data_IF_339220454906
#
_entry.id   IF_339220454906
#
_cell.length_a   1.000
_cell.length_b   1.000
_cell.length_c   1.000
_cell.angle_alpha   90.00
_cell.angle_beta   90.00
_cell.angle_gamma   90.00
#
_symmetry.space_group_name_H-M   'P 1'
#
loop_
_entity.id
_entity.type
_entity.pdbx_description
1 polymer ?
#
# COMPACT_ATOMS: atom_id res chain seq x y z
N UNK A 1 -38.96 -10.99 -68.82
CA UNK A 1 -38.08 -10.33 -69.84
C UNK A 1 -37.44 -9.31 -68.91
N UNK A 2 -36.13 -9.26 -70.07
CA UNK A 2 -35.36 -8.27 -70.05
C UNK A 2 -34.34 -7.41 -68.41
N UNK A 3 -32.95 -7.16 -68.59
CA UNK A 3 -32.09 -6.33 -67.76
C UNK A 3 -32.21 -5.74 -66.54
N UNK A 4 -31.10 -6.02 -65.65
CA UNK A 4 -29.66 -6.40 -65.33
C UNK A 4 -29.08 -6.46 -64.03
N UNK A 5 -28.07 -6.52 -63.41
CA UNK A 5 -26.68 -6.46 -63.99
C UNK A 5 -26.07 -7.88 -63.27
N UNK A 6 -24.69 -7.52 -63.03
CA UNK A 6 -23.92 -8.21 -61.96
C UNK A 6 -23.38 -7.50 -61.34
N UNK A 7 -22.18 -8.01 -60.24
CA UNK A 7 -20.62 -8.72 -60.19
C UNK A 7 -20.62 -8.71 -58.58
N UNK A 8 -19.99 -10.01 -57.98
CA UNK A 8 -19.20 -11.04 -58.36
C UNK A 8 -19.31 -12.22 -57.37
N UNK A 9 -19.03 -12.88 -57.50
CA UNK A 9 -18.64 -13.82 -56.56
C UNK A 9 -17.48 -15.16 -56.80
N UNK A 10 -16.48 -15.32 -56.06
CA UNK A 10 -15.68 -16.41 -56.40
C UNK A 10 -14.82 -17.04 -57.77
N UNK A 11 -13.29 -17.22 -57.85
CA UNK A 11 -12.74 -18.03 -57.01
C UNK A 11 -11.01 -18.49 -57.31
N UNK A 12 -10.38 -18.02 -56.44
CA UNK A 12 -9.03 -19.13 -56.62
C UNK A 12 -7.87 -18.91 -55.97
N UNK A 13 -7.63 -20.55 -55.72
CA UNK A 13 -6.45 -20.92 -54.77
C UNK A 13 -5.65 -21.23 -55.71
N UNK A 14 -4.61 -21.70 -55.58
CA UNK A 14 -2.74 -22.11 -55.74
C UNK A 14 -1.79 -22.27 -55.15
N UNK A 15 -1.55 -23.17 -54.75
CA UNK A 15 -0.27 -23.81 -53.45
C UNK A 15 0.76 -24.51 -53.98
N UNK A 16 1.52 -24.17 -54.42
CA UNK A 16 3.16 -25.17 -55.04
C UNK A 16 4.04 -24.51 -54.72
N UNK A 17 5.51 -24.60 -54.23
CA UNK A 17 5.97 -25.27 -53.43
C UNK A 17 7.83 -24.97 -53.58
N UNK A 18 8.55 -25.63 -53.11
CA UNK A 18 9.96 -25.32 -52.50
C UNK A 18 10.24 -23.85 -52.07
N UNK A 19 11.18 -23.38 -50.91
CA UNK A 19 12.17 -24.53 -50.95
C UNK A 19 13.08 -24.72 -49.48
N UNK A 20 13.64 -25.54 -49.02
CA UNK A 20 14.27 -25.95 -48.09
C UNK A 20 15.69 -25.49 -47.67
N UNK A 21 15.78 -25.13 -46.02
CA UNK A 21 16.68 -25.19 -45.14
C UNK A 21 17.66 -24.37 -45.41
N UNK A 22 17.67 -23.03 -44.88
CA UNK A 22 19.30 -22.62 -44.30
C UNK A 22 19.48 -22.58 -42.71
N UNK A 23 20.05 -23.09 -41.60
CA UNK A 23 20.10 -22.97 -40.64
C UNK A 23 21.63 -21.91 -40.51
N UNK A 24 21.01 -20.16 -40.36
CA UNK A 24 21.74 -19.28 -39.81
C UNK A 24 21.64 -19.25 -38.14
N UNK A 25 22.53 -19.69 -37.65
CA UNK A 25 22.87 -18.68 -35.89
C UNK A 25 22.88 -17.67 -36.14
N UNK A 26 22.22 -16.73 -36.38
CA UNK A 26 22.68 -15.00 -35.95
C UNK A 26 23.29 -15.02 -34.44
N UNK A 27 24.49 -14.98 -34.17
CA UNK A 27 25.12 -14.90 -32.37
C UNK A 27 24.56 -13.55 -31.73
N UNK A 28 23.66 -14.01 -30.51
CA UNK A 28 22.62 -13.02 -29.64
C UNK A 28 24.35 -11.78 -29.37
N UNK A 29 24.00 -10.57 -29.33
CA UNK A 29 25.21 -9.95 -28.63
C UNK A 29 25.23 -9.85 -27.23
N UNK A 30 26.61 -10.67 -27.30
CA UNK A 30 27.54 -10.80 -26.24
C UNK A 30 28.18 -9.37 -25.97
N UNK A 31 26.94 -8.43 -25.05
CA UNK A 31 27.15 -7.78 -23.38
C UNK A 31 26.78 -7.56 -22.72
N UNK A 32 26.04 -9.12 -22.16
CA UNK A 32 25.63 -8.70 -20.53
C UNK A 32 26.85 -8.70 -19.61
N UNK A 33 26.98 -7.07 -19.51
CA UNK A 33 28.10 -6.99 -18.42
C UNK A 33 27.62 -7.29 -16.90
N UNK A 34 28.79 -7.77 -16.59
CA UNK A 34 28.27 -8.53 -15.11
C UNK A 34 27.66 -7.57 -14.03
N UNK A 35 26.11 -7.82 -14.30
CA UNK A 35 25.52 -7.40 -13.08
C UNK A 35 24.28 -8.01 -12.31
N UNK A 36 24.62 -8.81 -11.33
CA UNK A 36 24.22 -9.95 -10.58
C UNK A 36 22.66 -9.60 -10.18
N UNK A 37 21.62 -10.18 -10.79
CA UNK A 37 20.15 -10.37 -10.90
C UNK A 37 19.62 -10.84 -9.71
N UNK A 38 20.12 -10.47 -8.52
CA UNK A 38 19.77 -10.63 -7.09
C UNK A 38 19.11 -9.70 -6.47
N UNK A 39 19.41 -8.20 -7.15
CA UNK A 39 18.90 -6.95 -6.49
C UNK A 39 17.28 -6.49 -6.82
N UNK A 40 15.93 -7.47 -6.44
CA UNK A 40 15.01 -6.63 -6.64
C UNK A 40 14.72 -5.95 -6.34
N UNK A 41 14.31 -4.41 -6.43
CA UNK A 41 14.37 -3.13 -5.78
C UNK A 41 12.74 -3.32 -5.08
N UNK A 42 12.87 -4.01 -3.56
CA UNK A 42 12.30 -3.70 -2.22
C UNK A 42 12.06 -2.33 -2.34
N UNK A 43 11.61 -1.32 -3.26
CA UNK A 43 11.41 -0.21 -2.34
C UNK A 43 10.16 0.17 -1.60
N UNK A 44 10.41 -0.07 -0.04
CA UNK A 44 8.93 -0.10 0.73
C UNK A 44 8.66 1.47 0.45
N UNK A 45 7.24 1.39 0.01
CA UNK A 45 6.45 2.42 -0.41
C UNK A 45 6.92 3.82 0.88
N UNK A 46 6.63 4.98 0.39
CA UNK A 46 6.51 6.06 1.16
C UNK A 46 5.43 6.07 2.15
N UNK A 47 5.78 7.05 3.46
CA UNK A 47 4.86 6.72 4.24
C UNK A 47 3.46 7.54 3.68
N UNK A 48 2.26 7.02 4.51
CA UNK A 48 1.26 8.44 4.09
C UNK A 48 1.10 9.24 4.93
N UNK A 49 2.09 9.25 5.91
CA UNK A 49 2.17 10.50 6.98
C UNK A 49 3.07 11.85 6.36
N UNK A 50 2.36 12.87 6.38
CA UNK A 50 3.05 14.13 5.51
C UNK A 50 4.21 14.82 6.66
N UNK A 51 5.23 14.97 6.21
CA UNK A 51 6.37 15.51 7.25
C UNK A 51 6.30 16.98 7.45
N UNK A 52 5.31 17.95 6.85
CA UNK A 52 4.72 18.65 7.18
C UNK A 52 3.90 19.29 8.52
N UNK A 53 3.18 18.27 9.36
CA UNK A 53 2.21 18.09 10.10
C UNK A 53 2.52 17.62 11.10
N UNK A 54 4.07 17.33 10.95
CA UNK A 54 4.71 16.59 12.31
C UNK A 54 5.24 17.62 12.99
N UNK A 55 5.04 17.44 14.37
CA UNK A 55 6.21 18.04 15.44
C UNK A 55 7.16 17.82 15.43
N UNK A 56 8.49 18.72 15.04
CA UNK A 56 9.77 18.59 15.62
C UNK A 56 10.23 18.40 16.83
N UNK A 57 11.16 17.94 17.24
CA UNK A 57 12.02 17.42 17.97
C UNK A 57 13.58 17.82 17.97
N UNK A 58 13.52 18.85 17.56
CA UNK A 58 15.43 18.77 17.16
C UNK A 58 16.03 19.33 18.82
N UNK A 59 15.57 19.71 19.37
CA UNK A 59 16.44 20.02 21.03
C UNK A 59 16.58 18.76 22.12
N UNK A 60 16.67 17.37 21.20
CA UNK A 60 16.66 16.28 21.87
C UNK A 60 18.85 16.07 22.00
N UNK A 61 18.89 15.29 22.70
CA UNK A 61 20.36 14.34 22.92
C UNK A 61 21.37 14.16 21.56
N UNK A 62 20.32 14.15 20.80
CA UNK A 62 21.44 13.89 19.64
C UNK A 62 22.30 15.13 18.91
N UNK A 63 23.09 14.41 17.82
CA UNK A 63 24.53 15.65 17.73
C UNK A 63 24.10 17.11 16.87
N UNK A 64 24.33 18.10 17.21
CA UNK A 64 23.73 19.32 16.54
C UNK A 64 23.35 18.58 15.32
N UNK A 65 22.13 19.78 14.93
CA UNK A 65 21.85 19.77 13.06
C UNK A 65 21.16 21.56 13.11
N UNK A 66 21.42 22.27 12.34
CA UNK A 66 20.59 23.34 11.86
C UNK A 66 18.71 23.50 11.40
N UNK A 67 18.58 23.55 11.49
CA UNK A 67 16.99 23.49 10.73
C UNK A 67 16.83 23.51 9.63
N UNK A 68 18.05 23.58 8.31
CA UNK A 68 17.47 23.03 7.24
C UNK A 68 18.22 21.67 6.87
N UNK A 69 18.96 21.28 8.01
CA UNK A 69 19.59 19.99 8.18
C UNK A 69 18.57 19.05 8.51
N UNK A 70 17.80 19.67 9.41
CA UNK A 70 16.81 18.85 10.19
C UNK A 70 15.55 18.70 8.87
N UNK A 71 14.83 19.52 8.42
CA UNK A 71 14.37 19.87 6.83
C UNK A 71 14.42 18.39 6.15
N UNK A 72 15.77 18.68 5.92
CA UNK A 72 16.59 17.46 4.89
C UNK A 72 16.37 16.25 5.72
N UNK A 73 16.80 15.98 6.87
CA UNK A 73 17.18 14.83 7.34
C UNK A 73 15.36 14.26 7.78
N UNK A 74 14.33 15.01 7.94
CA UNK A 74 13.15 14.75 8.49
C UNK A 74 12.22 14.39 6.61
N UNK A 75 12.70 15.01 5.59
CA UNK A 75 12.18 14.91 4.57
C UNK A 75 12.50 13.80 3.71
N UNK A 76 13.58 13.39 3.79
CA UNK A 76 14.32 12.50 3.13
C UNK A 76 14.04 10.80 4.06
N UNK A 77 13.89 10.74 5.34
CA UNK A 77 13.12 9.89 5.90
C UNK A 77 12.26 9.48 5.96
N UNK A 78 11.12 10.10 5.33
CA UNK A 78 9.95 10.45 5.53
C UNK A 78 9.48 9.74 4.22
N UNK A 79 10.37 10.27 2.77
CA UNK A 79 9.99 9.69 1.88
C UNK A 79 10.69 8.34 1.12
N UNK A 80 11.93 7.70 2.02
CA UNK A 80 13.26 7.28 1.72
C UNK A 80 13.53 5.81 2.44
N UNK A 81 12.76 5.98 3.85
CA UNK A 81 13.15 5.43 5.40
C UNK A 81 11.90 4.17 6.07
N UNK A 82 11.04 5.46 6.00
CA UNK A 82 10.24 5.47 7.14
C UNK A 82 9.48 4.27 6.70
N UNK A 83 8.98 3.90 4.80
CA UNK A 83 8.61 2.82 4.93
C UNK A 83 9.15 1.34 4.97
N UNK A 84 9.96 0.79 5.17
CA UNK A 84 10.92 -0.09 5.66
C UNK A 84 10.99 0.13 7.81
N UNK A 85 11.44 1.64 8.38
CA UNK A 85 11.49 1.65 9.60
C UNK A 85 10.37 2.25 10.28
N UNK A 86 9.59 2.75 9.81
CA UNK A 86 8.34 3.13 10.32
C UNK A 86 8.65 4.50 10.45
N UNK A 87 7.38 5.47 10.24
CA UNK A 87 7.50 7.05 11.27
C UNK A 87 8.15 7.63 12.38
N UNK A 88 7.76 6.40 13.51
CA UNK A 88 8.37 6.85 14.92
C UNK A 88 9.86 5.99 14.97
N UNK A 89 9.97 5.40 13.87
CA UNK A 89 12.19 4.84 13.38
C UNK A 89 11.67 3.16 14.44
N UNK A 90 10.20 2.83 14.80
CA UNK A 90 10.48 1.56 15.68
C UNK A 90 10.15 0.37 14.86
N UNK A 91 10.60 0.51 13.78
CA UNK A 91 10.74 -0.87 12.95
C UNK A 91 9.39 -0.96 11.69
N UNK A 92 9.47 -1.61 11.01
CA UNK A 92 8.65 -2.42 10.34
C UNK A 92 8.90 -3.84 9.32
N UNK A 93 9.72 -3.36 7.79
CA UNK A 93 10.87 -4.48 8.35
C UNK A 93 11.82 -4.17 8.26
N UNK A 94 12.07 -3.01 8.15
CA UNK A 94 13.70 -2.82 8.62
C UNK A 94 13.82 -2.72 9.99
N UNK A 95 14.98 -2.65 10.95
CA UNK A 95 14.92 -2.92 12.21
C UNK A 95 14.91 -1.43 12.74
N UNK A 96 14.42 -1.31 14.34
CA UNK A 96 14.24 -0.12 14.69
C UNK A 96 15.64 0.93 14.79
N UNK A 97 15.43 2.35 14.44
CA UNK A 97 16.04 3.02 14.55
C UNK A 97 16.43 4.23 15.72
N UNK A 98 15.38 3.71 16.96
CA UNK A 98 15.14 4.62 17.89
C UNK A 98 16.52 5.49 18.56
N UNK A 99 16.59 6.39 19.21
CA UNK A 99 18.07 6.84 19.31
C UNK A 99 18.34 5.86 20.69
N UNK A 100 17.60 4.86 21.28
CA UNK A 100 18.54 4.89 22.26
C UNK A 100 19.22 3.37 21.57
N UNK A 101 19.35 2.80 20.69
CA UNK A 101 19.70 2.37 19.63
C UNK A 101 20.44 2.97 19.00
N UNK A 102 20.45 4.09 18.09
CA UNK A 102 21.36 4.83 17.00
C UNK A 102 22.62 5.19 17.63
N UNK A 103 21.84 6.08 18.95
CA UNK A 103 23.15 6.54 20.05
C UNK A 103 24.29 5.52 20.13
N UNK A 104 23.42 4.51 20.75
CA UNK A 104 24.59 3.47 21.76
C UNK A 104 25.54 2.69 20.00
N UNK A 105 25.43 2.50 19.11
CA UNK A 105 25.75 2.08 17.84
C UNK A 105 26.82 3.41 17.15
N UNK A 106 26.30 4.86 17.66
CA UNK A 106 27.34 5.71 17.24
C UNK A 106 27.27 6.08 15.43
N UNK A 107 27.83 7.21 15.58
CA UNK A 107 27.57 8.15 13.97
C UNK A 107 28.57 7.10 12.65
N UNK A 108 29.93 6.61 13.35
CA UNK A 108 30.29 6.00 12.32
C UNK A 108 30.14 4.60 11.58
N UNK A 109 29.40 3.46 13.07
CA UNK A 109 28.68 2.56 12.66
C UNK A 109 27.49 2.92 11.41
N UNK A 110 26.82 3.89 11.63
CA UNK A 110 25.62 4.45 10.84
C UNK A 110 25.53 4.86 10.05
N UNK A 111 26.59 5.90 9.57
CA UNK A 111 27.48 5.98 8.15
C UNK A 111 28.09 5.15 7.80
N UNK A 112 28.60 3.69 8.06
CA UNK A 112 29.07 3.35 7.23
C UNK A 112 27.75 2.16 6.66
N UNK A 113 26.77 1.62 7.31
CA UNK A 113 25.58 1.41 7.17
C UNK A 113 24.81 1.39 6.31
N UNK A 114 24.54 2.94 6.23
CA UNK A 114 23.69 3.87 4.89
C UNK A 114 24.35 3.88 4.09
N UNK A 115 26.00 4.05 3.74
CA UNK A 115 26.49 4.42 2.81
C UNK A 115 27.04 2.67 1.52
N UNK A 116 26.91 1.51 2.64
CA UNK A 116 27.34 0.63 1.96
C UNK A 116 25.88 -0.36 1.78
N UNK A 117 24.59 -0.14 2.79
CA UNK A 117 23.88 -1.03 2.95
C UNK A 117 23.85 -2.18 3.68
N UNK A 118 23.26 -3.14 3.39
CA UNK A 118 23.22 -4.62 3.97
C UNK A 118 22.87 -5.77 3.11
N UNK A 119 23.76 -7.22 3.02
CA UNK A 119 23.15 -8.19 2.11
C UNK A 119 21.44 -8.49 2.70
N UNK A 120 21.06 -7.90 3.74
CA UNK A 120 20.04 -8.86 4.32
C UNK A 120 19.13 -7.46 3.62
N UNK A 121 19.09 -6.72 2.85
CA UNK A 121 18.18 -5.70 2.07
C UNK A 121 17.93 -4.27 2.42
N UNK A 122 18.65 -3.99 3.36
CA UNK A 122 18.84 -2.84 3.58
C UNK A 122 19.60 -1.75 2.06
N UNK A 123 19.24 -0.56 1.66
CA UNK A 123 19.90 -0.21 0.31
C UNK A 123 21.19 0.42 0.70
N UNK A 124 21.93 0.54 -0.17
CA UNK A 124 23.11 0.86 -0.42
C UNK A 124 23.59 2.72 -0.85
N UNK A 125 22.73 3.42 0.04
CA UNK A 125 22.63 4.85 -0.66
C UNK A 125 23.93 5.61 -0.70
N UNK A 126 25.05 5.20 -0.39
CA UNK A 126 26.33 6.25 -0.85
C UNK A 126 26.91 5.63 -1.67
N UNK A 127 27.07 3.67 -2.21
CA UNK A 127 27.83 3.68 -3.26
C UNK A 127 27.00 3.64 -4.64
N UNK A 128 25.54 3.66 -4.27
CA UNK A 128 24.63 4.01 -5.17
C UNK A 128 24.72 5.36 -5.98
N UNK A 129 25.15 6.30 -5.18
CA UNK A 129 25.09 7.42 -5.54
C UNK A 129 23.61 8.23 -5.16
N UNK A 130 23.17 7.72 -4.78
CA UNK A 130 21.54 8.11 -4.27
C UNK A 130 21.33 9.19 -3.03
N UNK A 131 22.66 9.29 -2.29
CA UNK A 131 22.90 10.07 -1.18
C UNK A 131 24.71 10.50 -1.44
N UNK A 132 24.68 11.98 -1.62
CA UNK A 132 26.14 12.47 -0.95
C UNK A 132 26.88 12.24 0.60
N UNK A 133 28.00 12.30 0.79
CA UNK A 133 28.81 12.15 2.15
C UNK A 133 28.46 13.14 2.91
N UNK A 134 27.54 14.37 2.55
CA UNK A 134 27.34 15.40 3.33
C UNK A 134 25.83 14.83 3.54
N UNK A 135 24.83 14.80 2.77
CA UNK A 135 23.43 13.87 2.88
C UNK A 135 23.83 12.40 3.86
N UNK A 136 24.28 12.24 3.84
CA UNK A 136 24.42 10.58 4.66
C UNK A 136 24.85 11.10 6.20
N UNK A 137 26.09 12.17 6.17
CA UNK A 137 26.08 12.84 7.90
C UNK A 137 25.05 13.55 8.10
N UNK A 138 23.85 13.94 7.32
CA UNK A 138 22.46 14.73 8.16
C UNK A 138 21.88 13.41 8.47
N UNK A 139 21.69 12.32 7.57
CA UNK A 139 21.05 11.53 8.13
C UNK A 139 20.87 11.25 9.17
N UNK A 140 23.01 10.69 9.33
CA UNK A 140 23.59 9.94 10.36
C UNK A 140 22.94 10.55 11.92
N UNK A 141 22.99 11.87 11.77
CA UNK A 141 22.83 12.72 13.26
C UNK A 141 20.91 12.61 12.92
N UNK A 142 20.50 13.28 12.22
CA UNK A 142 18.98 13.00 12.19
C UNK A 142 18.45 11.69 13.02
N UNK A 143 18.84 10.34 12.71
CA UNK A 143 18.21 9.26 13.23
C UNK A 143 19.01 9.29 14.09
N UNK A 144 19.69 9.73 15.04
CA UNK A 144 19.91 10.00 16.56
C UNK A 144 19.34 10.95 17.31
N UNK A 145 18.21 12.22 16.75
CA UNK A 145 17.44 12.82 17.56
C UNK A 145 16.06 12.05 17.82
N UNK A 146 15.46 12.16 18.63
CA UNK A 146 14.06 11.96 18.85
C UNK A 146 13.34 12.19 17.60
N UNK A 147 12.46 10.88 17.50
CA UNK A 147 11.53 11.01 15.88
C UNK A 147 10.48 12.02 15.80
N UNK A 148 10.18 13.18 14.92
CA UNK A 148 9.10 14.09 14.65
C UNK A 148 7.89 13.49 15.35
N UNK A 149 6.91 13.97 16.07
CA UNK A 149 5.72 13.28 16.20
C UNK A 149 4.37 14.11 15.29
N UNK A 150 3.92 12.80 14.64
CA UNK A 150 2.26 13.68 13.75
C UNK A 150 1.48 13.94 14.85
N UNK A 151 0.43 14.17 14.61
CA UNK A 151 -0.73 14.71 14.91
C UNK A 151 -1.55 13.20 15.72
N UNK A 152 -2.32 14.05 16.66
CA UNK A 152 -2.92 12.60 16.95
C UNK A 152 -4.18 12.48 16.18
N UNK A 153 -5.14 11.16 16.29
CA UNK A 153 -5.93 11.29 15.40
C UNK A 153 -6.98 10.71 16.38
N UNK A 154 -8.02 11.70 16.75
CA UNK A 154 -9.22 11.21 18.02
C UNK A 154 -10.54 10.83 17.54
N UNK A 155 -11.53 10.60 17.83
CA UNK A 155 -13.14 10.37 17.77
C UNK A 155 -13.03 11.24 16.82
N UNK A 156 -13.11 13.05 17.25
CA UNK A 156 -13.18 13.77 16.13
C UNK A 156 -13.22 14.04 14.72
N UNK A 157 -11.39 13.94 14.57
CA UNK A 157 -10.99 13.75 13.49
C UNK A 157 -11.65 11.98 12.63
N UNK A 158 -11.85 10.91 13.24
CA UNK A 158 -12.40 9.88 12.51
C UNK A 158 -13.62 10.04 12.19
N UNK A 159 -14.81 11.38 12.87
CA UNK A 159 -16.02 11.39 12.31
C UNK A 159 -15.88 12.70 11.49
N UNK A 160 -15.18 13.47 11.38
CA UNK A 160 -14.98 14.40 10.43
C UNK A 160 -14.66 14.02 8.85
N UNK A 161 -13.94 12.62 9.06
CA UNK A 161 -13.58 11.72 7.60
C UNK A 161 -14.32 10.86 7.34
N UNK A 162 -15.63 10.56 8.21
CA UNK A 162 -16.50 9.28 8.29
C UNK A 162 -17.64 9.60 7.41
N UNK A 163 -17.95 8.90 5.96
CA UNK A 163 -19.17 9.35 5.22
C UNK A 163 -19.52 7.61 4.85
N UNK A 164 -21.04 7.80 5.49
CA UNK A 164 -21.50 6.75 5.19
C UNK A 164 -22.40 7.50 3.39
N UNK A 165 -21.83 6.20 2.83
CA UNK A 165 -22.42 6.64 1.16
C UNK A 165 -23.28 5.67 0.85
N UNK A 166 -23.84 4.82 1.40
CA UNK A 166 -25.43 4.25 1.18
C UNK A 166 -25.44 3.78 2.67
N UNK A 167 -26.59 4.25 2.88
CA UNK A 167 -27.22 3.85 4.34
C UNK A 167 -27.87 2.59 4.54
N UNK A 168 -27.55 1.63 5.28
CA UNK A 168 -28.04 0.33 5.23
C UNK A 168 -29.70 0.27 5.00
N UNK A 169 -30.34 0.94 5.50
CA UNK A 169 -31.82 1.39 5.14
C UNK A 169 -32.48 0.81 3.48
N UNK A 170 -30.97 1.45 2.99
CA UNK A 170 -30.84 1.65 1.28
C UNK A 170 -30.47 0.30 0.62
N UNK A 171 -29.72 -0.62 0.94
CA UNK A 171 -28.69 -1.19 0.56
C UNK A 171 -30.05 -2.47 0.04
N UNK A 172 -28.98 -3.56 -0.32
CA UNK A 172 -29.89 -4.25 -1.39
C UNK A 172 -30.38 -5.53 0.24
N UNK A 173 -31.94 -5.78 0.19
CA UNK A 173 -32.18 -6.73 1.24
C UNK A 173 -31.88 -8.49 0.55
N UNK A 174 -31.39 -8.81 -0.48
CA UNK A 174 -31.26 -9.98 -0.55
C UNK A 174 -29.54 -9.75 -1.74
N UNK A 175 -29.22 -10.48 -2.64
CA UNK A 175 -28.13 -10.37 -3.44
C UNK A 175 -28.57 -10.39 -4.55
N UNK A 176 -27.98 -9.07 -5.55
CA UNK A 176 -28.77 -8.48 -6.59
C UNK A 176 -27.59 -8.90 -7.89
N UNK A 177 -26.53 -9.88 -7.68
CA UNK A 177 -25.52 -10.30 -8.99
C UNK A 177 -25.79 -11.74 -8.60
N UNK A 178 -25.26 -11.92 -10.00
CA UNK A 178 -24.73 -13.56 -10.06
C UNK A 178 -23.98 -14.04 -9.95
N UNK A 179 -23.03 -13.03 -9.32
CA UNK A 179 -21.40 -13.92 -8.98
C UNK A 179 -21.58 -14.45 -7.69
N UNK A 180 -20.13 -15.38 -7.87
CA UNK A 180 -19.87 -16.53 -6.77
C UNK A 180 -19.34 -16.11 -5.78
N UNK A 181 -19.83 -15.61 -4.66
CA UNK A 181 -18.73 -14.66 -3.90
C UNK A 181 -18.30 -15.25 -2.57
N UNK A 182 -18.47 -16.87 -2.67
CA UNK A 182 -17.54 -17.75 -2.13
C UNK A 182 -15.80 -17.89 -2.62
N UNK A 183 -16.07 -17.21 -3.94
CA UNK A 183 -15.48 -17.54 -4.60
C UNK A 183 -14.55 -16.35 -5.51
N UNK A 184 -15.17 -14.93 -5.06
CA UNK A 184 -13.94 -13.84 -5.68
C UNK A 184 -12.92 -13.50 -4.89
N UNK A 185 -12.04 -12.79 -5.84
CA UNK A 185 -10.22 -12.27 -5.16
C UNK A 185 -10.62 -11.13 -5.44
N UNK A 186 -10.15 -10.64 -3.94
CA UNK A 186 -10.03 -9.11 -4.12
C UNK A 186 -8.43 -8.67 -4.66
N UNK A 187 -8.40 -8.10 -5.59
CA UNK A 187 -7.01 -8.21 -5.68
C UNK A 187 -6.30 -6.53 -5.35
N UNK A 188 -5.07 -6.52 -4.68
CA UNK A 188 -4.75 -5.16 -4.61
C UNK A 188 -4.14 -4.64 -5.44
N UNK A 189 -4.12 -3.73 -6.07
CA UNK A 189 -3.89 -2.51 -7.29
C UNK A 189 -2.78 -1.38 -6.32
N UNK A 190 -1.78 -2.37 -5.52
CA UNK A 190 -1.08 -0.78 -4.74
C UNK A 190 -0.87 0.31 -4.96
N UNK A 191 -0.81 0.63 -6.04
CA UNK A 191 0.40 1.86 -7.11
C UNK A 191 -0.91 3.05 -7.12
N UNK A 192 -1.92 2.30 -7.96
CA UNK A 192 -2.99 2.83 -8.11
C UNK A 192 -3.74 3.50 -7.08
N UNK A 193 -3.87 2.71 -5.83
CA UNK A 193 -4.73 2.99 -4.68
C UNK A 193 -6.32 2.30 -5.15
N UNK A 194 -6.02 0.97 -5.32
CA UNK A 194 -7.50 0.67 -6.00
C UNK A 194 -6.82 -1.43 -5.38
N UNK A 195 -8.38 -1.46 -5.46
CA UNK A 195 -8.68 -2.93 -5.42
C UNK A 195 -9.49 -3.35 -6.62
N UNK A 196 -9.29 -4.71 -7.41
CA UNK A 196 -9.64 -5.31 -8.59
C UNK A 196 -10.20 -6.69 -8.25
N UNK A 197 -11.69 -6.86 -7.89
CA UNK A 197 -12.65 -7.94 -7.79
C UNK A 197 -12.47 -8.62 -9.35
N UNK A 198 -12.01 -9.42 -9.08
CA UNK A 198 -12.12 -10.27 -9.83
C UNK A 198 -12.80 -12.11 -9.87
N UNK A 199 -13.69 -12.51 -10.63
CA UNK A 199 -14.60 -13.77 -10.36
C UNK A 199 -13.79 -14.59 -10.41
N UNK A 200 -13.33 -15.88 -9.93
CA UNK A 200 -12.50 -17.06 -9.54
C UNK A 200 -12.53 -18.40 -10.59
N UNK A 201 -14.49 -18.10 -11.11
CA UNK A 201 -14.62 -19.04 -11.78
C UNK A 201 -14.22 -18.36 -13.70
N UNK A 202 -14.54 -17.31 -13.90
CA UNK A 202 -14.01 -16.80 -14.99
C UNK A 202 -13.24 -16.24 -15.33
N UNK A 203 -12.19 -15.76 -14.05
CA UNK A 203 -11.24 -14.68 -14.16
C UNK A 203 -11.54 -13.59 -15.16
N UNK A 204 -12.64 -13.37 -15.21
CA UNK A 204 -12.78 -12.27 -15.33
C UNK A 204 -13.04 -10.96 -14.59
N UNK A 205 -12.32 -9.44 -15.17
CA UNK A 205 -12.79 -8.64 -13.60
C UNK A 205 -14.35 -7.91 -13.50
N UNK A 206 -14.36 -7.75 -12.23
CA UNK A 206 -16.44 -7.49 -11.93
C UNK A 206 -15.89 -6.06 -11.70
N UNK A 207 -15.02 -5.72 -10.78
CA UNK A 207 -15.11 -4.04 -10.99
C UNK A 207 -13.71 -3.36 -9.96
N UNK A 208 -13.22 -2.43 -10.87
CA UNK A 208 -11.79 -1.92 -10.26
C UNK A 208 -12.40 -0.74 -9.04
N UNK A 209 -12.70 -0.46 -7.77
CA UNK A 209 -12.80 0.24 -7.00
C UNK A 209 -11.75 0.89 -5.97
N UNK A 210 -11.90 2.53 -6.36
CA UNK A 210 -10.94 3.66 -5.49
C UNK A 210 -11.09 3.51 -4.34
N UNK A 211 -9.72 3.08 -3.77
CA UNK A 211 -9.54 3.06 -1.95
C UNK A 211 -8.86 4.57 -1.69
N UNK A 212 -8.31 5.19 -2.50
CA UNK A 212 -7.56 6.44 -2.38
C UNK A 212 -6.05 6.43 -2.18
N UNK A 213 -5.66 5.53 -1.25
CA UNK A 213 -4.23 5.62 -0.91
C UNK A 213 -3.75 3.79 -1.09
N UNK A 214 -2.70 3.27 -1.34
CA UNK A 214 -2.08 2.00 -1.10
C UNK A 214 -2.64 0.91 -0.41
N UNK A 215 -3.78 0.00 -0.53
CA UNK A 215 -4.39 -1.00 -0.10
C UNK A 215 -3.01 -1.84 0.55
N UNK A 216 -3.48 -2.38 2.05
CA UNK A 216 -2.73 -3.74 2.32
C UNK A 216 -3.12 -4.63 2.67
N UNK A 217 -4.38 -4.95 2.87
CA UNK A 217 -5.01 -6.13 2.92
C UNK A 217 -6.75 -5.64 2.47
N UNK A 218 -7.53 -6.87 2.20
CA UNK A 218 -8.73 -7.06 2.07
C UNK A 218 -9.09 -8.04 3.29
N UNK A 219 -10.35 -7.87 4.20
CA UNK A 219 -10.85 -9.14 5.09
C UNK A 219 -12.10 -8.89 4.34
N UNK A 220 -13.14 -10.05 4.73
CA UNK A 220 -14.18 -10.41 4.85
C UNK A 220 -14.89 -10.47 5.90
N UNK A 221 -16.91 -9.76 5.89
CA UNK A 221 -17.23 -10.12 7.45
C UNK A 221 -17.29 -11.61 6.88
N UNK A 222 -18.15 -11.81 8.38
CA UNK A 222 -18.24 -13.17 8.80
C UNK A 222 -20.01 -14.10 8.12
N UNK A 223 -20.28 -13.29 7.22
CA UNK A 223 -21.67 -13.40 5.79
C UNK A 223 -21.26 -14.00 5.26
N UNK A 224 -19.47 -13.24 4.97
CA UNK A 224 -19.18 -12.58 2.86
C UNK A 224 -20.12 -11.81 2.50
N UNK A 225 -20.80 -10.92 3.13
CA UNK A 225 -21.70 -10.05 2.36
C UNK A 225 -20.41 -8.67 2.53
N UNK A 226 -20.03 -8.38 3.34
CA UNK A 226 -19.23 -7.26 3.29
C UNK A 226 -17.65 -7.36 2.80
N UNK A 227 -16.95 -6.61 1.95
CA UNK A 227 -15.49 -6.64 2.26
C UNK A 227 -15.12 -5.24 3.02
N UNK A 228 -14.02 -5.51 3.42
CA UNK A 228 -13.53 -4.85 4.00
C UNK A 228 -12.15 -4.38 3.34
N UNK A 229 -11.70 -3.11 3.11
CA UNK A 229 -10.24 -2.39 2.77
C UNK A 229 -9.89 -1.75 3.47
N UNK A 230 -8.04 -2.29 3.56
CA UNK A 230 -7.17 -0.68 4.42
C UNK A 230 -6.43 -0.37 3.97
N UNK A 231 -6.67 0.67 3.61
CA UNK A 231 -4.86 1.74 2.88
C UNK A 231 -4.16 1.68 4.37
N UNK A 232 -2.77 2.04 3.50
CA UNK A 232 -1.71 1.94 4.52
C UNK A 232 -1.67 3.16 5.32
N UNK A 233 -2.51 4.27 4.55
CA UNK A 233 -3.21 5.80 5.54
C UNK A 233 -4.11 5.77 6.37
N UNK A 234 -4.09 4.27 6.88
CA UNK A 234 -5.39 4.19 7.56
C UNK A 234 -6.78 4.59 7.17
N UNK A 235 -6.78 5.13 6.03
CA UNK A 235 -8.42 4.78 5.60
C UNK A 235 -8.62 3.17 5.30
N UNK A 236 -10.35 3.38 5.50
CA UNK A 236 -10.77 2.26 5.35
C UNK A 236 -12.19 2.46 4.78
N UNK A 237 -12.73 1.37 2.93
CA UNK A 237 -13.45 1.56 3.04
C UNK A 237 -14.52 0.20 3.09
N UNK A 238 -15.81 0.22 3.50
CA UNK A 238 -16.56 -0.87 3.32
C UNK A 238 -17.55 -1.14 1.85
N UNK A 239 -17.33 -2.31 1.72
CA UNK A 239 -17.96 -2.50 0.14
C UNK A 239 -19.21 -3.28 -0.02
N UNK A 240 -20.19 -3.45 -0.23
CA UNK A 240 -21.26 -4.28 -0.28
C UNK A 240 -21.48 -5.31 -1.74
N UNK A 241 -21.12 -6.79 -0.95
CA UNK A 241 -20.90 -7.53 -2.30
C UNK A 241 -22.41 -7.93 -2.57
N UNK A 242 -23.35 -7.44 -2.19
CA UNK A 242 -24.70 -7.90 -2.44
C UNK A 242 -25.30 -7.08 -3.76
N UNK A 243 -24.79 -5.93 -3.73
CA UNK A 243 -25.48 -4.86 -4.95
C UNK A 243 -25.24 -5.42 -5.94
N UNK A 244 -25.63 -5.25 -7.12
CA UNK A 244 -25.84 -4.92 -9.14
C UNK A 244 -24.20 -5.01 -9.50
N UNK A 245 -23.60 -4.16 -8.74
CA UNK A 245 -22.05 -4.05 -9.35
C UNK A 245 -21.30 -3.75 -7.68
N UNK A 246 -20.55 -4.43 -7.05
CA UNK A 246 -20.19 -3.88 -5.68
C UNK A 246 -19.17 -2.77 -5.78
N UNK A 247 -19.50 -1.92 -4.64
CA UNK A 247 -19.11 -0.24 -4.41
C UNK A 247 -18.95 0.08 -2.99
N UNK A 248 -17.99 0.69 -2.72
CA UNK A 248 -18.07 1.25 -1.47
C UNK A 248 -19.34 2.32 -0.79
N UNK A 249 -19.59 1.65 -0.40
CA UNK A 249 -21.09 1.85 0.90
C UNK A 249 -20.71 2.97 1.87
N UNK A 250 -19.94 2.57 2.53
CA UNK A 250 -18.64 3.42 3.90
C UNK A 250 -17.66 3.83 3.67
N UNK A 251 -17.02 5.23 4.28
CA UNK A 251 -15.50 5.17 3.89
C UNK A 251 -15.20 5.61 5.71
N UNK A 252 -14.02 5.64 6.30
CA UNK A 252 -13.81 6.38 7.69
C UNK A 252 -11.74 6.16 7.26
N UNK A 253 -11.42 7.43 8.07
CA UNK A 253 -10.14 7.33 8.64
C UNK A 253 -9.94 7.06 10.29
N UNK A 254 -8.98 5.70 10.39
CA UNK A 254 -8.64 5.09 11.91
C UNK A 254 -7.48 6.45 12.75
N UNK A 255 -6.51 6.60 11.71
CA UNK A 255 -4.89 6.72 12.18
C UNK A 255 -4.86 7.55 11.00
N UNK A 256 -3.52 8.12 11.09
CA UNK A 256 -2.90 8.42 9.89
C UNK A 256 -1.58 7.57 8.95
N UNK A 257 -1.46 5.67 10.10
CA UNK A 257 -0.69 4.74 9.49
C UNK A 257 -0.99 3.95 9.77
N UNK A 258 -1.56 2.60 9.07
CA UNK A 258 -2.17 1.84 9.78
C UNK A 258 -1.93 0.55 8.63
N UNK A 259 -2.27 -0.95 9.27
CA UNK A 259 -1.84 -1.79 8.20
C UNK A 259 -2.77 -3.23 8.57
N UNK A 260 -3.89 -2.93 9.76
CA UNK A 260 -4.86 -3.86 9.90
C UNK A 260 -6.51 -3.54 9.83
N UNK A 261 -7.24 -4.75 9.56
CA UNK A 261 -8.80 -4.28 9.43
C UNK A 261 -9.03 -6.13 9.68
N UNK A 262 -10.00 -6.43 10.38
CA UNK A 262 -10.25 -7.09 10.81
C UNK A 262 -11.91 -7.51 11.12
N UNK A 263 -12.64 -7.95 11.17
CA UNK A 263 -14.37 -8.69 11.46
C UNK A 263 -15.02 -9.61 12.68
N UNK A 264 -15.59 -9.39 13.15
CA UNK A 264 -16.15 -10.21 14.01
C UNK A 264 -16.92 -11.56 13.93
N UNK A 265 -15.76 -12.93 14.31
CA UNK A 265 -16.36 -13.91 13.68
C UNK A 265 -16.51 -14.70 14.42
N UNK A 266 -17.11 -14.14 15.88
CA UNK A 266 -17.59 -15.26 17.16
C UNK A 266 -18.91 -15.46 16.52
N UNK A 267 -19.77 -16.05 16.98
CA UNK A 267 -21.14 -17.02 16.79
C UNK A 267 -22.16 -15.81 17.49
N UNK A 268 -22.83 -15.47 16.51
CA UNK A 268 -23.85 -14.56 17.28
C UNK A 268 -23.01 -12.57 17.13
N UNK A 269 -22.35 -12.75 16.61
CA UNK A 269 -21.44 -11.71 15.94
C UNK A 269 -21.33 -11.39 14.58
N UNK A 270 -21.65 -12.47 14.25
CA UNK A 270 -21.99 -12.02 12.60
C UNK A 270 -21.78 -10.73 11.89
N UNK A 271 -20.91 -10.07 11.31
CA UNK A 271 -21.11 -8.76 10.96
C UNK A 271 -21.36 -7.28 11.61
N UNK A 272 -21.43 -7.53 12.60
CA UNK A 272 -21.74 -6.55 13.85
C UNK A 272 -20.74 -5.29 14.09
N UNK A 273 -19.58 -5.78 14.32
CA UNK A 273 -18.20 -5.14 14.72
C UNK A 273 -17.02 -5.37 13.36
N UNK A 274 -16.24 -4.36 13.45
CA UNK A 274 -15.40 -3.95 12.48
C UNK A 274 -13.96 -3.42 13.10
N UNK A 275 -12.67 -3.84 13.76
CA UNK A 275 -11.56 -3.86 14.11
C UNK A 275 -10.32 -3.02 13.37
N UNK A 276 -10.14 -1.89 13.78
CA UNK A 276 -8.70 -2.13 13.05
C UNK A 276 -7.13 -1.64 13.80
N UNK A 277 -6.02 -1.71 13.53
CA UNK A 277 -5.07 -1.13 14.04
C UNK A 277 -4.12 -0.22 13.28
N UNK A 278 -3.67 0.60 14.03
CA UNK A 278 -2.86 1.67 13.28
C UNK A 278 -1.54 1.94 13.82
N UNK A 279 -0.53 2.21 13.45
CA UNK A 279 1.00 2.55 13.78
C UNK A 279 1.36 4.00 14.10
N UNK A 280 0.24 4.60 13.65
CA UNK A 280 0.05 5.82 13.95
C UNK A 280 -1.51 6.21 14.32
N UNK A 281 -2.01 7.16 15.33
CA UNK A 281 -1.28 6.78 16.49
C UNK A 281 -1.27 5.54 17.36
N UNK A 282 -0.59 5.31 18.24
CA UNK A 282 -0.53 3.72 18.64
C UNK A 282 -1.79 3.41 19.06
N UNK A 283 -2.64 2.76 18.58
CA UNK A 283 -4.26 3.36 18.83
C UNK A 283 -4.70 1.41 18.05
N UNK A 284 -5.88 1.16 18.55
CA UNK A 284 -7.07 0.61 17.62
C UNK A 284 -8.22 1.07 18.11
N UNK A 285 -9.08 0.97 16.79
CA UNK A 285 -10.64 1.19 16.70
C UNK A 285 -11.54 0.18 16.76
N UNK A 286 -12.29 -0.26 17.39
CA UNK A 286 -13.72 -0.47 16.93
C UNK A 286 -14.43 -0.04 16.22
N UNK A 287 -15.25 -0.27 15.53
CA UNK A 287 -16.00 0.58 14.59
C UNK A 287 -17.63 -0.67 14.42
N UNK A 288 -18.96 -0.32 14.14
CA UNK A 288 -19.93 -0.79 13.80
C UNK A 288 -19.75 -1.57 12.41
N UNK A 289 -19.68 -2.58 12.24
CA UNK A 289 -19.99 -3.49 11.36
C UNK A 289 -20.57 -3.59 10.04
N UNK A 290 -21.99 -2.64 9.61
CA UNK A 290 -22.57 -2.43 8.78
C UNK A 290 -22.22 -0.86 8.26
N UNK A 291 -21.68 -0.20 9.23
CA UNK A 291 -21.58 1.39 8.87
C UNK A 291 -20.26 2.33 8.86
N UNK A 292 -19.42 1.28 10.14
CA UNK A 292 -18.08 2.18 10.27
C UNK A 292 -18.08 3.10 10.71
N UNK A 293 -19.23 3.11 11.95
CA UNK A 293 -19.34 4.48 12.61
C UNK A 293 -18.27 3.97 13.91
N UNK A 294 -16.91 5.05 13.98
CA UNK A 294 -16.12 4.91 14.97
C UNK A 294 -16.89 4.76 16.73
N UNK A 295 -16.77 3.39 16.85
CA UNK A 295 -17.21 3.32 18.19
C UNK A 295 -16.65 3.27 19.75
N UNK A 296 -15.44 2.71 19.72
CA UNK A 296 -14.20 2.78 20.07
C UNK A 296 -12.98 3.07 20.12
N UNK A 297 -12.17 3.63 20.54
CA UNK A 297 -10.81 3.79 20.56
C UNK A 297 -10.04 3.57 21.16
N UNK A 298 -9.09 2.77 21.34
CA UNK A 298 -8.20 2.10 22.68
C UNK A 298 -6.60 2.62 22.19
N UNK A 299 -5.95 3.10 23.27
CA UNK A 299 -4.37 3.46 22.74
C UNK A 299 -3.84 2.09 23.26
N UNK A 300 -2.42 1.90 22.81
CA UNK A 300 -1.48 0.96 22.67
C UNK A 300 -0.27 1.38 23.08
N UNK A 301 -0.41 2.72 23.85
CA UNK A 301 1.20 3.05 24.38
C UNK A 301 1.25 2.45 25.76
#
# INVERSE_FOLDING_TARGET
MAIKFSKLKQIALAVSLTAMATVSLAEAPKDVGDKTKAEGKYQGAATAVDPAITKDLTDSDGPKMTEEEWAFGKKTFFERCAGCHGVLRKGATGKPLTPDITRKKGSEYLRTFITYGSPAGMPNWGTSGDLTKEEIDIMVRYIQHEPPQPPEWGMKEMKDSYKLVIPADKRPTKKMNDFNLDNIFSVTLRDAGEIMLVDGDTKEPINVIKTGYAVHISRMSTTGRYLFVIGRDARINLIDMWMEKPETVAEIKIGMEARSVETSKFKGYEDKLAIAGAYWPPQYVIMDGDSLEPLKIVSTR
#
